data_IF_171615617546
#
_entry.id   IF_171615617546
#
_cell.length_a   1.000
_cell.length_b   1.000
_cell.length_c   1.000
_cell.angle_alpha   90.00
_cell.angle_beta   90.00
_cell.angle_gamma   90.00
#
_symmetry.space_group_name_H-M   'P 1'
#
loop_
_entity.id
_entity.type
_entity.pdbx_description
1 polymer ?
#
# COMPACT_ATOMS: atom_id res chain seq x y z
N UNK A 1 23.43 -35.28 -10.88
CA UNK A 1 22.27 -35.60 -9.51
C UNK A 1 22.12 -34.05 -8.42
N UNK A 2 20.82 -33.97 -8.71
CA UNK A 2 19.54 -34.01 -8.81
C UNK A 2 18.87 -32.97 -9.40
N UNK A 3 17.95 -33.62 -10.72
CA UNK A 3 16.51 -32.90 -11.22
C UNK A 3 16.15 -31.29 -10.80
N UNK A 4 16.35 -30.88 -11.80
CA UNK A 4 15.63 -29.50 -12.40
C UNK A 4 14.19 -30.58 -13.07
N UNK A 5 12.95 -30.46 -11.78
CA UNK A 5 11.73 -30.82 -12.38
C UNK A 5 11.32 -30.44 -13.53
N UNK A 6 10.40 -30.74 -14.59
CA UNK A 6 9.72 -30.24 -15.74
C UNK A 6 8.73 -29.56 -15.24
N UNK A 7 8.26 -28.30 -15.19
CA UNK A 7 6.94 -27.50 -14.76
C UNK A 7 6.17 -27.32 -16.09
N UNK A 8 5.41 -28.08 -15.67
CA UNK A 8 4.25 -27.24 -16.72
C UNK A 8 3.72 -25.69 -16.57
N UNK A 9 3.44 -25.74 -18.02
CA UNK A 9 3.24 -24.19 -18.00
C UNK A 9 1.90 -24.65 -18.35
N UNK A 10 1.09 -23.88 -17.85
CA UNK A 10 -0.49 -24.02 -18.14
C UNK A 10 -0.70 -22.64 -18.26
N UNK A 11 -1.17 -22.47 -19.47
CA UNK A 11 -2.32 -21.57 -20.54
C UNK A 11 -3.55 -21.54 -19.44
N UNK A 12 -3.66 -20.27 -18.50
CA UNK A 12 -4.89 -20.47 -17.90
C UNK A 12 -5.55 -19.06 -19.00
N UNK A 13 -5.92 -19.59 -19.92
CA UNK A 13 -7.01 -18.78 -20.38
C UNK A 13 -8.09 -18.92 -19.88
N UNK A 14 -9.03 -17.20 -19.99
CA UNK A 14 -10.10 -16.58 -19.01
C UNK A 14 -10.11 -16.08 -17.70
N UNK A 15 -9.05 -15.60 -16.74
CA UNK A 15 -9.17 -14.73 -15.81
C UNK A 15 -9.44 -13.62 -16.74
N UNK A 16 -10.26 -13.32 -16.91
CA UNK A 16 -10.64 -11.46 -17.13
C UNK A 16 -10.45 -11.26 -15.58
N UNK A 17 -9.84 -11.02 -15.17
CA UNK A 17 -9.60 -9.97 -13.64
C UNK A 17 -8.55 -8.68 -14.29
N UNK A 18 -9.09 -6.99 -13.98
CA UNK A 18 -7.83 -6.41 -14.48
C UNK A 18 -7.13 -6.43 -13.22
N UNK A 19 -5.72 -7.32 -13.58
CA UNK A 19 -4.61 -7.40 -12.98
C UNK A 19 -4.01 -5.75 -13.07
N UNK A 20 -3.95 -5.04 -12.20
CA UNK A 20 -3.02 -3.58 -12.35
C UNK A 20 -1.94 -4.16 -11.20
N UNK A 21 -0.43 -4.06 -11.54
CA UNK A 21 0.41 -4.00 -11.28
C UNK A 21 2.11 -3.37 -11.86
N UNK A 22 2.79 -3.10 -10.78
CA UNK A 22 4.21 -2.07 -11.16
C UNK A 22 3.95 -0.80 -11.32
N UNK A 23 4.82 -0.17 -11.25
CA UNK A 23 5.06 1.37 -10.99
C UNK A 23 4.72 1.98 -12.81
N UNK A 24 4.94 0.98 -13.36
CA UNK A 24 4.55 1.10 -15.13
C UNK A 24 2.98 1.20 -15.53
N UNK A 25 2.39 0.73 -14.54
CA UNK A 25 1.23 0.29 -14.50
C UNK A 25 -0.29 0.79 -14.00
N UNK A 26 0.16 1.74 -13.04
CA UNK A 26 -0.76 2.33 -11.91
C UNK A 26 -1.75 3.12 -12.47
N UNK A 27 -2.33 3.46 -13.72
CA UNK A 27 -2.78 4.12 -13.58
C UNK A 27 -3.44 4.25 -15.91
N UNK A 28 -3.51 3.44 -16.18
CA UNK A 28 -4.01 3.08 -17.32
C UNK A 28 -5.26 1.93 -17.19
N UNK A 29 -6.32 1.92 -17.72
CA UNK A 29 -7.21 1.23 -18.30
C UNK A 29 -6.85 0.11 -19.17
N UNK A 30 -5.54 0.35 -20.02
CA UNK A 30 -5.15 -0.65 -20.87
C UNK A 30 -4.54 -1.93 -20.33
N UNK A 31 -4.57 -2.44 -20.96
CA UNK A 31 -3.93 -4.06 -20.92
C UNK A 31 -2.64 -3.80 -20.85
N UNK A 32 -2.08 -3.96 -20.38
CA UNK A 32 -0.36 -4.64 -19.86
C UNK A 32 -0.26 -5.62 -19.62
N UNK A 33 0.26 -6.49 -20.64
CA UNK A 33 0.47 -7.61 -21.12
C UNK A 33 1.50 -7.57 -20.07
N UNK A 34 1.41 -8.89 -18.84
CA UNK A 34 2.18 -9.71 -17.86
C UNK A 34 2.42 -11.09 -18.91
N UNK A 35 3.23 -10.66 -19.94
CA UNK A 35 3.69 -12.08 -20.48
C UNK A 35 3.73 -13.10 -19.96
N UNK A 36 4.34 -13.29 -18.68
CA UNK A 36 4.63 -14.24 -17.92
C UNK A 36 4.36 -14.25 -16.61
N UNK A 37 3.38 -15.10 -15.56
CA UNK A 37 3.10 -14.69 -13.91
C UNK A 37 3.66 -16.48 -14.00
N UNK A 38 3.98 -16.56 -12.49
CA UNK A 38 4.27 -18.10 -12.12
C UNK A 38 3.12 -17.86 -10.77
N UNK A 39 2.22 -18.31 -10.56
CA UNK A 39 1.55 -18.96 -9.56
C UNK A 39 3.03 -19.87 -8.82
N UNK A 40 2.75 -19.89 -7.48
CA UNK A 40 3.34 -20.13 -6.26
C UNK A 40 2.39 -21.27 -5.08
N UNK A 41 0.94 -21.25 -5.66
CA UNK A 41 0.46 -22.11 -4.90
C UNK A 41 -0.12 -20.89 -3.95
N UNK A 42 -1.51 -21.90 -4.19
CA UNK A 42 -2.79 -21.18 -3.42
C UNK A 42 -3.46 -19.78 -3.73
N UNK A 43 -3.23 -18.58 -2.89
CA UNK A 43 -3.80 -17.03 -3.34
C UNK A 43 -2.50 -16.11 -3.61
N UNK A 44 -1.33 -16.57 -3.73
CA UNK A 44 0.26 -16.28 -3.88
C UNK A 44 0.50 -16.15 -5.33
N UNK A 45 0.83 -15.00 -5.64
CA UNK A 45 0.83 -14.93 -7.36
C UNK A 45 2.64 -13.84 -7.10
N UNK A 46 3.48 -14.64 -8.20
CA UNK A 46 4.60 -13.59 -8.64
C UNK A 46 4.39 -13.16 -9.41
N UNK A 47 4.69 -11.56 -10.39
CA UNK A 47 5.21 -11.20 -11.33
C UNK A 47 6.05 -10.92 -11.59
N UNK A 48 7.04 -11.54 -12.83
CA UNK A 48 7.51 -11.48 -13.30
C UNK A 48 8.30 -10.42 -14.56
N UNK A 49 9.23 -9.29 -14.74
CA UNK A 49 9.68 -8.78 -15.46
C UNK A 49 10.03 -10.19 -16.96
N UNK A 50 9.92 -10.25 -17.69
CA UNK A 50 9.78 -11.12 -19.13
C UNK A 50 10.90 -10.82 -19.82
N UNK A 51 11.17 -9.08 -20.02
CA UNK A 51 12.09 -8.64 -20.46
C UNK A 51 13.42 -8.39 -19.88
N UNK A 52 13.47 -8.60 -18.53
CA UNK A 52 14.83 -8.32 -17.78
C UNK A 52 15.23 -9.93 -17.16
N UNK A 53 15.36 -10.88 -17.48
CA UNK A 53 16.17 -12.02 -17.14
C UNK A 53 15.05 -12.63 -16.09
N UNK A 54 13.95 -12.21 -15.69
CA UNK A 54 12.99 -12.84 -14.94
C UNK A 54 13.24 -12.14 -13.48
N UNK A 55 13.54 -11.28 -13.58
CA UNK A 55 13.41 -10.32 -12.29
C UNK A 55 11.95 -10.47 -11.61
N UNK A 56 11.79 -10.77 -10.29
CA UNK A 56 10.59 -10.15 -9.68
C UNK A 56 10.35 -8.88 -9.10
N UNK A 57 8.67 -8.46 -9.76
CA UNK A 57 8.61 -6.92 -9.77
C UNK A 57 7.68 -6.96 -8.94
N UNK A 58 6.49 -8.06 -8.84
CA UNK A 58 5.45 -8.16 -7.59
C UNK A 58 5.23 -9.58 -6.84
N UNK A 59 5.01 -9.29 -5.33
CA UNK A 59 4.08 -10.18 -5.09
C UNK A 59 2.92 -10.13 -4.59
N UNK A 60 1.89 -10.83 -4.98
CA UNK A 60 1.02 -10.28 -4.51
C UNK A 60 -0.23 -11.76 -4.44
N UNK A 61 -0.80 -11.48 -2.67
CA UNK A 61 -1.72 -12.13 -2.02
C UNK A 61 -3.25 -11.78 -1.95
N UNK A 62 -3.65 -12.49 -2.86
CA UNK A 62 -5.51 -12.06 -2.89
C UNK A 62 -5.73 -12.89 -1.48
N UNK A 63 -6.64 -12.38 -0.70
CA UNK A 63 -6.97 -12.94 0.52
C UNK A 63 -8.40 -12.76 0.72
N UNK A 64 -9.17 -14.01 0.98
CA UNK A 64 -10.44 -13.68 1.10
C UNK A 64 -11.26 -13.49 2.34
N UNK A 65 -12.47 -12.37 2.13
CA UNK A 65 -12.86 -12.08 3.34
C UNK A 65 -14.09 -13.12 4.11
N UNK A 66 -14.33 -13.85 3.43
CA UNK A 66 -15.46 -15.10 3.37
C UNK A 66 -14.53 -16.02 4.37
N UNK A 67 -13.03 -16.48 3.53
CA UNK A 67 -12.64 -18.00 3.95
C UNK A 67 -11.55 -18.05 4.55
N UNK A 68 -10.85 -16.60 5.04
CA UNK A 68 -9.31 -16.74 5.35
C UNK A 68 -9.08 -15.59 6.44
N UNK A 69 -10.30 -14.61 6.49
CA UNK A 69 -10.13 -13.44 7.52
C UNK A 69 -11.06 -14.49 8.70
N UNK A 70 -10.59 -14.13 10.26
CA UNK A 70 -11.93 -13.89 11.26
C UNK A 70 -11.93 -12.34 11.20
N UNK A 71 -13.16 -12.65 12.61
CA UNK A 71 -13.57 -11.23 12.57
C UNK A 71 -12.78 -10.34 13.01
N UNK A 72 -11.77 -10.28 13.46
CA UNK A 72 -10.43 -9.62 14.07
C UNK A 72 -10.19 -8.81 12.92
N UNK A 73 -9.39 -9.58 12.23
CA UNK A 73 -8.78 -9.16 11.28
C UNK A 73 -9.47 -8.50 10.30
N UNK A 74 -10.94 -8.77 10.46
CA UNK A 74 -11.94 -8.14 9.34
C UNK A 74 -12.12 -6.64 10.31
N UNK A 75 -12.14 -6.66 11.28
CA UNK A 75 -12.51 -5.63 12.43
C UNK A 75 -11.05 -4.74 12.06
N UNK A 76 -9.95 -4.80 12.01
CA UNK A 76 -8.66 -4.09 12.06
C UNK A 76 -8.50 -3.54 10.36
N UNK A 77 -8.98 -4.40 9.10
CA UNK A 77 -9.03 -3.37 8.10
C UNK A 77 -10.30 -2.58 8.31
N UNK A 78 -11.50 -2.29 8.44
CA UNK A 78 -12.27 -1.83 8.86
C UNK A 78 -11.85 -0.37 9.67
N UNK A 79 -11.07 -0.50 10.72
CA UNK A 79 -10.06 0.44 11.89
C UNK A 79 -9.29 0.97 10.17
N UNK A 80 -8.11 0.75 9.68
CA UNK A 80 -7.97 1.10 8.39
C UNK A 80 -8.40 2.04 7.61
N UNK A 81 -9.73 1.51 6.90
CA UNK A 81 -10.36 2.22 6.36
C UNK A 81 -11.36 3.54 6.94
N UNK A 82 -11.76 3.06 8.14
CA UNK A 82 -11.99 4.53 8.96
C UNK A 82 -10.92 5.57 9.54
N UNK A 83 -10.11 5.12 9.68
CA UNK A 83 -8.93 5.68 9.35
C UNK A 83 -8.46 6.36 8.46
N UNK A 84 -8.54 6.29 7.50
CA UNK A 84 -8.30 6.77 5.96
C UNK A 84 -9.22 7.81 5.63
N UNK A 85 -10.19 7.30 6.22
CA UNK A 85 -11.96 8.51 6.00
C UNK A 85 -11.69 9.79 6.53
N UNK A 86 -11.57 9.84 8.14
CA UNK A 86 -10.90 10.83 9.03
C UNK A 86 -9.86 11.23 8.22
N UNK A 87 -8.58 10.69 7.54
CA UNK A 87 -7.32 11.18 7.24
C UNK A 87 -7.69 12.29 5.99
N UNK A 88 -9.06 11.53 5.14
CA UNK A 88 -9.27 12.39 4.14
C UNK A 88 -9.89 13.60 4.35
N UNK A 89 -10.39 13.95 5.69
CA UNK A 89 -11.71 14.93 6.27
C UNK A 89 -10.75 15.66 6.64
N UNK A 90 -9.12 15.53 7.22
CA UNK A 90 -8.43 15.96 7.52
C UNK A 90 -7.19 17.23 6.43
N UNK A 91 -6.58 16.26 6.02
CA UNK A 91 -5.79 16.17 4.47
C UNK A 91 -5.96 16.97 3.53
N UNK A 92 -5.92 17.73 2.65
CA UNK A 92 -5.93 18.13 1.47
C UNK A 92 -5.44 17.39 0.63
N UNK A 93 -5.67 16.84 -0.64
CA UNK A 93 -5.66 16.38 -2.23
C UNK A 93 -4.06 16.53 -2.38
N UNK A 94 -3.11 15.38 -2.75
CA UNK A 94 -2.05 15.73 -3.12
C UNK A 94 -2.40 16.33 -5.00
N UNK A 95 -1.70 17.73 -5.06
CA UNK A 95 -1.86 17.61 -6.88
C UNK A 95 -0.54 17.95 -6.91
N UNK A 96 -0.04 17.63 -8.11
CA UNK A 96 0.84 17.53 -9.06
C UNK A 96 0.77 17.52 -10.74
N UNK A 97 1.92 17.39 -11.10
CA UNK A 97 1.80 17.46 -12.95
C UNK A 97 1.30 16.37 -13.53
N UNK A 98 1.70 15.17 -12.38
CA UNK A 98 1.72 13.81 -13.31
C UNK A 98 -0.57 13.13 -12.48
N UNK A 99 -0.95 13.80 -11.82
CA UNK A 99 -2.17 13.51 -11.55
C UNK A 99 -3.28 13.72 -12.71
N UNK A 100 -4.07 12.34 -12.90
CA UNK A 100 -5.06 12.84 -14.08
C UNK A 100 -6.36 12.57 -13.56
N UNK A 101 -6.34 11.90 -12.45
CA UNK A 101 -7.94 11.94 -11.87
C UNK A 101 -7.74 11.06 -10.52
N UNK A 102 -9.19 11.31 -9.90
CA UNK A 102 -9.62 11.08 -8.15
C UNK A 102 -8.68 11.62 -7.42
N UNK A 103 -8.50 11.05 -6.41
CA UNK A 103 -8.14 11.66 -4.85
C UNK A 103 -6.35 10.56 -4.71
N UNK A 104 -5.53 11.16 -4.14
CA UNK A 104 -4.45 10.42 -3.93
C UNK A 104 -4.10 11.72 -2.54
N UNK A 105 -4.02 11.22 -1.44
CA UNK A 105 -3.94 11.97 -0.04
C UNK A 105 -2.37 11.22 1.27
N UNK A 106 -2.13 12.14 1.44
CA UNK A 106 -0.54 11.13 2.22
C UNK A 106 -0.64 11.86 3.91
N UNK A 107 -0.22 11.22 4.77
CA UNK A 107 0.49 11.28 6.17
C UNK A 107 1.74 11.24 6.56
N UNK A 108 2.17 11.77 7.76
CA UNK A 108 3.43 11.33 8.09
C UNK A 108 4.70 12.17 7.62
N UNK A 109 5.64 11.11 7.77
CA UNK A 109 7.42 12.28 7.89
C UNK A 109 7.92 11.82 6.09
N UNK A 110 7.84 13.26 5.62
CA UNK A 110 8.49 13.58 3.95
C UNK A 110 9.75 14.46 4.36
N UNK A 111 11.23 13.71 4.04
CA UNK A 111 11.98 14.58 3.68
C UNK A 111 11.85 15.94 3.09
N UNK A 112 12.44 16.96 3.25
CA UNK A 112 12.11 18.36 2.51
C UNK A 112 13.53 17.68 1.52
N UNK A 113 12.52 18.23 -0.08
CA UNK A 113 13.23 18.56 -1.42
C UNK A 113 14.78 19.33 -1.38
N UNK A 114 14.96 20.14 -0.53
CA UNK A 114 15.59 21.60 -0.38
C UNK A 114 16.61 21.45 0.57
N UNK A 115 15.76 20.68 1.48
CA UNK A 115 16.73 20.76 3.22
C UNK A 115 17.00 19.52 3.73
N UNK A 116 18.07 19.24 4.91
CA UNK A 116 17.92 17.76 5.19
C UNK A 116 17.36 18.35 6.27
N UNK A 117 16.24 18.26 6.94
CA UNK A 117 15.24 18.01 7.56
C UNK A 117 13.83 17.12 7.03
N UNK A 118 13.37 16.52 8.11
CA UNK A 118 12.24 15.63 7.75
C UNK A 118 10.73 16.53 8.75
N UNK A 119 9.86 16.79 8.23
CA UNK A 119 8.71 17.43 8.20
C UNK A 119 7.20 16.40 7.81
N UNK A 120 6.23 16.41 9.13
CA UNK A 120 5.08 15.85 8.97
C UNK A 120 4.10 16.81 8.03
N UNK A 121 3.49 16.00 7.33
CA UNK A 121 1.98 16.29 6.70
C UNK A 121 1.31 17.75 6.69
N UNK A 122 0.97 18.58 6.70
CA UNK A 122 0.01 19.50 7.36
C UNK A 122 -1.80 19.41 7.49
N UNK A 123 -2.25 19.27 7.98
CA UNK A 123 -3.48 19.74 8.07
C UNK A 123 -3.89 20.74 7.31
N UNK A 124 -4.63 20.39 5.86
CA UNK A 124 -5.39 21.61 5.31
C UNK A 124 -6.68 21.72 4.69
N UNK A 125 -7.61 21.31 5.01
CA UNK A 125 -8.66 21.09 5.29
C UNK A 125 -9.72 21.53 6.18
N UNK A 126 -8.60 21.32 7.80
CA UNK A 126 -9.41 21.93 8.65
C UNK A 126 -8.53 22.83 9.28
N UNK A 127 -9.10 23.86 10.13
CA UNK A 127 -8.31 25.04 11.40
C UNK A 127 -8.43 24.37 12.64
N UNK A 128 -7.14 24.11 12.97
CA UNK A 128 -6.83 23.49 14.33
C UNK A 128 -6.66 24.50 15.68
N UNK A 129 -6.85 25.83 15.19
CA UNK A 129 -7.40 26.59 16.20
C UNK A 129 -9.04 26.46 16.39
N UNK A 130 -10.02 25.38 16.04
CA UNK A 130 -11.56 24.99 16.40
C UNK A 130 -11.10 24.10 17.12
N UNK A 131 -11.59 24.39 18.59
CA UNK A 131 -11.32 22.97 19.29
C UNK A 131 -12.13 21.41 18.85
N UNK A 132 -13.31 21.11 18.22
CA UNK A 132 -13.56 20.71 17.45
C UNK A 132 -13.03 19.91 16.25
N UNK A 133 -12.37 20.37 15.57
CA UNK A 133 -11.27 20.18 14.95
C UNK A 133 -10.02 19.24 15.50
N UNK A 134 -9.32 20.38 16.73
CA UNK A 134 -8.32 19.58 17.34
C UNK A 134 -8.71 17.75 17.82
N UNK A 135 -9.94 18.16 18.16
CA UNK A 135 -10.79 16.75 18.57
C UNK A 135 -10.72 15.53 17.54
N UNK A 136 -10.95 16.06 16.48
CA UNK A 136 -10.54 14.93 15.11
C UNK A 136 -9.51 15.12 15.09
N UNK A 137 -8.57 15.70 14.95
CA UNK A 137 -7.08 15.73 14.75
C UNK A 137 -6.50 14.63 15.56
N UNK A 138 -6.87 14.90 16.81
CA UNK A 138 -5.52 14.45 18.33
C UNK A 138 -6.87 12.58 18.02
N UNK A 139 -7.86 11.99 17.65
CA UNK A 139 -8.64 10.89 18.01
C UNK A 139 -7.25 10.28 16.55
N UNK A 140 -7.32 11.03 15.63
CA UNK A 140 -6.81 10.21 13.91
C UNK A 140 -5.46 10.36 14.61
N UNK A 141 -4.60 11.07 15.11
CA UNK A 141 -3.06 10.65 15.67
C UNK A 141 -3.17 9.60 17.09
N UNK A 142 -4.02 9.26 17.44
CA UNK A 142 -3.84 8.27 18.74
C UNK A 142 -4.54 6.90 17.84
N UNK A 143 -5.27 6.88 17.21
CA UNK A 143 -5.90 5.53 15.89
C UNK A 143 -4.58 5.43 15.20
N UNK A 144 -3.80 6.12 14.62
CA UNK A 144 -2.48 5.79 13.83
C UNK A 144 -1.52 5.22 14.39
N UNK A 145 -1.60 4.82 15.53
CA UNK A 145 -0.45 3.71 16.40
C UNK A 145 -0.95 2.60 15.93
N UNK A 146 -2.05 2.31 16.46
CA UNK A 146 -2.40 0.82 15.70
C UNK A 146 -2.42 0.66 14.56
N UNK A 147 -2.79 1.59 13.25
CA UNK A 147 -2.78 1.20 12.05
C UNK A 147 -1.79 0.78 11.46
N UNK A 148 -0.05 1.89 12.22
CA UNK A 148 1.21 1.86 11.97
C UNK A 148 1.77 0.33 12.07
N UNK A 149 1.55 -0.26 13.55
CA UNK A 149 1.43 -1.40 14.06
C UNK A 149 0.48 -2.83 12.92
N UNK A 150 -0.39 -2.94 12.54
CA UNK A 150 -0.73 -3.85 12.57
C UNK A 150 -0.67 -3.57 10.36
N UNK A 151 -0.62 -2.67 10.01
CA UNK A 151 0.22 -2.76 8.48
C UNK A 151 1.39 -3.12 8.83
N UNK A 152 2.44 -3.06 9.19
CA UNK A 152 4.03 -3.40 9.54
C UNK A 152 3.96 -4.79 10.33
N UNK A 153 3.09 -5.66 10.66
CA UNK A 153 3.24 -6.76 11.02
C UNK A 153 2.62 -7.41 9.91
N UNK A 154 1.26 -7.04 8.62
CA UNK A 154 0.93 -7.24 7.84
C UNK A 154 2.26 -7.80 6.60
N UNK A 155 2.63 -6.21 6.69
CA UNK A 155 4.11 -6.27 5.37
C UNK A 155 4.57 -7.66 5.77
N UNK A 156 4.98 -7.65 7.15
CA UNK A 156 6.38 -8.63 7.79
C UNK A 156 6.17 -9.87 7.53
N UNK A 157 4.34 -10.31 7.68
CA UNK A 157 3.98 -11.63 7.40
C UNK A 157 3.82 -11.88 6.38
N UNK A 158 4.07 -10.90 5.02
CA UNK A 158 3.62 -11.66 3.38
C UNK A 158 4.82 -11.73 3.20
N UNK A 159 5.86 -10.67 3.25
CA UNK A 159 7.56 -10.51 2.93
C UNK A 159 8.44 -10.28 3.86
N UNK A 160 9.04 -10.65 4.82
CA UNK A 160 9.39 -10.66 5.77
C UNK A 160 11.18 -10.44 5.36
N UNK A 161 11.29 -10.46 4.45
CA UNK A 161 12.80 -10.04 3.96
C UNK A 161 12.44 -8.65 3.60
N UNK A 162 11.54 -7.99 2.62
CA UNK A 162 11.35 -6.89 2.64
C UNK A 162 10.87 -5.41 3.13
N UNK A 163 10.31 -6.23 4.12
CA UNK A 163 10.25 -5.61 5.74
C UNK A 163 10.98 -5.39 6.33
N UNK A 164 12.62 -6.15 6.54
CA UNK A 164 13.08 -6.18 7.33
C UNK A 164 14.29 -4.96 6.18
N UNK A 165 14.12 -4.89 4.98
CA UNK A 165 15.12 -4.40 4.68
C UNK A 165 14.61 -2.79 4.84
N UNK A 166 13.00 -2.65 4.32
CA UNK A 166 12.64 -0.99 4.67
C UNK A 166 12.58 -0.88 6.13
N UNK A 167 12.56 -1.59 6.84
CA UNK A 167 13.01 -1.23 8.71
C UNK A 167 14.47 -0.48 8.58
N UNK A 168 15.31 -1.38 7.86
CA UNK A 168 16.61 -0.89 7.76
C UNK A 168 16.79 0.18 7.70
N UNK A 169 16.21 0.38 6.41
CA UNK A 169 16.13 1.68 5.25
C UNK A 169 15.32 3.18 6.62
N UNK A 170 14.52 2.68 7.11
CA UNK A 170 14.04 4.09 7.81
C UNK A 170 14.28 4.08 8.77
N UNK A 171 15.58 3.45 9.57
CA UNK A 171 16.82 3.59 10.63
C UNK A 171 17.60 4.22 10.26
N UNK A 172 17.93 3.84 8.91
CA UNK A 172 19.16 4.43 8.10
C UNK A 172 19.27 5.82 8.05
N UNK A 173 17.93 6.31 7.29
CA UNK A 173 17.69 7.74 6.99
C UNK A 173 17.07 8.37 8.25
N UNK A 174 17.09 8.19 9.54
CA UNK A 174 16.92 8.55 10.52
C UNK A 174 15.28 9.19 10.50
N UNK A 175 14.11 8.82 10.15
CA UNK A 175 12.86 9.03 9.77
C UNK A 175 12.11 8.49 10.51
N UNK A 176 11.38 9.36 11.53
CA UNK A 176 10.15 8.65 12.15
C UNK A 176 9.21 7.68 11.21
N UNK A 177 8.92 6.76 12.12
CA UNK A 177 7.27 6.13 11.30
C UNK A 177 6.07 6.87 10.89
N UNK A 178 5.51 6.76 10.31
CA UNK A 178 3.66 7.48 9.79
C UNK A 178 3.28 7.55 11.26
N UNK A 179 3.51 6.51 11.81
CA UNK A 179 2.86 6.28 13.23
C UNK A 179 3.05 7.04 14.26
N UNK A 180 4.14 7.64 13.89
CA UNK A 180 4.57 8.45 15.46
C UNK A 180 4.18 10.16 15.28
N UNK A 181 3.37 10.76 16.08
CA UNK A 181 3.33 12.07 15.70
C UNK A 181 4.27 13.20 16.12
N UNK A 182 5.59 12.62 17.21
CA UNK A 182 6.91 13.27 16.91
C UNK A 182 7.63 12.73 16.40
N UNK A 183 9.25 13.38 16.31
CA UNK A 183 10.43 12.12 15.89
C UNK A 183 10.31 11.63 16.76
N UNK A 184 11.02 10.51 16.28
CA UNK A 184 11.11 8.96 17.82
C UNK A 184 12.30 8.93 17.05
N UNK A 185 13.10 8.50 18.61
CA UNK A 185 14.27 7.39 18.47
C UNK A 185 14.13 6.59 19.68
N UNK A 186 14.21 5.30 19.62
CA UNK A 186 14.55 4.58 18.64
C UNK A 186 13.12 3.59 17.67
N UNK A 187 13.33 3.15 16.38
CA UNK A 187 12.26 3.16 15.49
C UNK A 187 11.89 1.39 16.07
N UNK A 188 10.31 1.01 16.11
CA UNK A 188 10.06 0.14 16.48
C UNK A 188 9.73 -1.25 15.26
N UNK A 189 10.04 -2.22 16.19
CA UNK A 189 10.65 -3.16 15.33
C UNK A 189 8.95 -3.68 14.53
N UNK A 190 7.91 -2.90 14.47
CA UNK A 190 6.78 -3.06 13.38
C UNK A 190 6.58 -1.98 12.41
N UNK A 191 7.85 -0.66 12.08
CA UNK A 191 7.74 0.34 11.60
C UNK A 191 8.51 0.47 10.55
N UNK A 192 8.27 1.07 9.57
CA UNK A 192 9.03 0.19 8.02
C UNK A 192 8.74 1.68 7.20
N UNK A 193 7.81 2.41 7.51
CA UNK A 193 8.03 3.56 6.15
C UNK A 193 7.89 5.01 7.05
N UNK A 194 7.89 5.79 6.28
CA UNK A 194 7.98 6.86 6.72
C UNK A 194 6.43 7.91 6.48
N UNK A 195 6.23 7.50 5.87
CA UNK A 195 4.78 8.05 5.24
C UNK A 195 3.67 7.19 5.23
N UNK A 196 2.55 7.25 4.57
CA UNK A 196 1.84 6.67 3.96
C UNK A 196 1.07 7.32 3.14
N UNK A 197 0.83 6.73 1.88
CA UNK A 197 0.02 7.65 0.40
C UNK A 197 -1.25 6.60 0.28
N UNK A 198 -2.56 7.03 0.46
CA UNK A 198 -3.26 5.73 -0.51
C UNK A 198 -4.47 7.00 -1.39
N UNK A 199 -5.39 6.24 -2.27
CA UNK A 199 -5.88 6.63 -3.05
C UNK A 199 -7.04 6.32 -3.34
N UNK A 200 -8.00 6.71 -3.80
CA UNK A 200 -9.98 6.50 -3.97
C UNK A 200 -9.97 7.03 -4.98
N UNK A 201 -11.07 7.12 -5.31
CA UNK A 201 -12.20 7.39 -6.59
C UNK A 201 -11.39 7.75 -7.89
N UNK A 202 -11.21 6.37 -8.29
CA UNK A 202 -10.54 6.14 -9.57
C UNK A 202 -9.02 6.75 -9.93
N UNK A 203 -9.01 7.01 -8.70
CA UNK A 203 -7.18 7.71 -9.11
C UNK A 203 -6.44 6.88 -9.94
N UNK A 204 -5.78 8.02 -11.16
CA UNK A 204 -4.88 8.09 -11.99
C UNK A 204 -3.98 9.15 -12.22
N UNK A 205 -2.59 8.39 -12.59
CA UNK A 205 -1.64 9.76 -12.98
C UNK A 205 -0.59 9.25 -14.45
N UNK A 206 -0.16 10.26 -14.80
CA UNK A 206 1.04 10.06 -16.19
C UNK A 206 1.79 8.62 -15.64
N UNK A 207 2.59 7.70 -16.69
CA UNK A 207 3.51 6.77 -16.29
C UNK A 207 4.50 7.84 -15.94
N UNK A 208 5.22 7.68 -14.97
CA UNK A 208 6.33 8.12 -14.69
C UNK A 208 7.19 7.02 -13.67
N UNK A 209 9.04 7.25 -13.65
CA UNK A 209 9.35 6.36 -12.52
C UNK A 209 10.54 7.53 -11.77
N UNK A 210 10.01 6.95 -10.32
CA UNK A 210 10.36 7.73 -9.24
C UNK A 210 11.76 7.73 -9.02
N UNK A 211 12.41 8.20 -8.28
CA UNK A 211 13.50 8.11 -7.77
C UNK A 211 14.01 7.96 -6.10
N UNK A 212 13.09 7.06 -5.87
CA UNK A 212 12.67 6.68 -4.45
C UNK A 212 14.05 5.99 -3.90
N UNK A 213 14.08 5.95 -2.84
CA UNK A 213 15.38 5.75 -1.94
C UNK A 213 15.03 4.33 -1.41
N UNK A 214 14.21 3.41 -1.32
CA UNK A 214 13.59 1.98 -1.09
C UNK A 214 13.33 1.56 -2.39
N UNK A 215 13.81 0.41 -2.45
CA UNK A 215 13.62 -1.08 -3.47
C UNK A 215 12.40 -1.73 -3.39
N UNK A 216 11.55 -1.43 -2.36
CA UNK A 216 10.22 -1.97 -2.09
C UNK A 216 8.94 -1.24 -1.73
N UNK A 217 8.01 -1.39 -1.98
CA UNK A 217 7.05 -0.71 -1.72
C UNK A 217 6.15 -2.23 -1.10
N UNK A 218 5.18 -1.32 -0.04
CA UNK A 218 4.26 -2.42 0.43
C UNK A 218 2.81 -1.45 0.08
N UNK A 219 1.76 -2.44 -0.91
CA UNK A 219 0.56 -1.71 -0.89
C UNK A 219 -0.36 -2.61 -0.35
N UNK A 220 -1.93 -2.15 -0.01
CA UNK A 220 -3.03 -2.85 0.70
C UNK A 220 -4.08 -2.12 -0.17
N UNK A 221 -4.85 -2.81 -1.10
CA UNK A 221 -6.18 -2.71 -1.62
C UNK A 221 -7.03 -3.21 -0.68
N UNK A 222 -8.30 -1.99 0.03
CA UNK A 222 -8.83 -1.97 0.62
C UNK A 222 -10.23 -2.08 0.14
N UNK A 223 -11.55 -3.20 -0.12
CA UNK A 223 -12.87 -2.54 -1.12
C UNK A 223 -13.49 -2.09 0.04
N UNK A 224 -13.85 -0.71 -0.31
CA UNK A 224 -14.73 -0.07 0.65
C UNK A 224 -15.83 0.54 -0.33
N UNK A 225 -17.42 0.87 0.26
CA UNK A 225 -17.88 1.85 -0.46
C UNK A 225 -17.57 3.50 -0.15
N UNK A 226 -17.76 4.18 -0.68
CA UNK A 226 -17.18 5.47 -0.47
C UNK A 226 -17.61 6.89 0.03
N UNK A 227 -18.88 6.28 0.47
CA UNK A 227 -19.30 7.24 1.96
C UNK A 227 -19.17 7.10 3.00
N UNK A 228 -18.84 5.98 3.56
CA UNK A 228 -18.85 6.09 5.02
C UNK A 228 -17.54 4.72 5.30
N UNK A 229 -16.70 4.34 3.78
CA UNK A 229 -15.24 3.80 4.18
C UNK A 229 -16.05 2.43 4.73
N UNK A 230 -16.96 1.96 4.54
CA UNK A 230 -17.12 0.34 5.45
C UNK A 230 -16.72 -0.56 4.36
N UNK A 231 -16.18 -1.81 4.64
CA UNK A 231 -15.74 -3.00 3.90
C UNK A 231 -16.44 -3.35 2.66
N UNK A 232 -16.75 -3.40 2.25
CA UNK A 232 -17.34 -3.98 0.63
C UNK A 232 -17.82 -5.67 1.09
N UNK A 233 -18.27 -6.60 1.77
CA UNK A 233 -18.63 -8.04 2.12
C UNK A 233 -18.93 -8.56 1.21
N UNK A 234 -19.72 -8.39 0.19
CA UNK A 234 -20.61 -8.63 -0.80
C UNK A 234 -19.79 -8.74 -2.20
N UNK A 235 -20.24 -9.57 -3.20
CA UNK A 235 -19.74 -9.14 -4.30
C UNK A 235 -20.05 -8.03 -5.05
N UNK A 236 -19.73 -7.29 -5.71
CA UNK A 236 -20.14 -6.04 -6.12
C UNK A 236 -20.19 -6.62 -7.63
N UNK A 237 -20.55 -5.84 -8.68
CA UNK A 237 -20.94 -5.90 -10.01
C UNK A 237 -19.30 -6.42 -11.14
N UNK A 238 -18.34 -6.01 -10.21
CA UNK A 238 -17.23 -6.91 -10.53
C UNK A 238 -16.43 -7.79 -10.17
N UNK A 239 -17.66 -8.90 -9.94
CA UNK A 239 -17.37 -10.09 -8.90
C UNK A 239 -16.09 -10.21 -7.62
N UNK A 240 -15.57 -8.94 -7.24
CA UNK A 240 -14.66 -9.53 -5.80
C UNK A 240 -15.07 -9.53 -4.89
N UNK A 241 -14.42 -10.48 -4.05
CA UNK A 241 -14.71 -10.78 -2.95
C UNK A 241 -13.81 -10.80 -2.01
N UNK A 242 -12.68 -10.17 -1.92
CA UNK A 242 -11.22 -10.03 -2.12
C UNK A 242 -10.97 -8.48 -1.21
N UNK A 243 -9.69 -8.59 0.01
CA UNK A 243 -9.05 -7.91 -0.36
C UNK A 243 -8.04 -8.30 -0.95
N UNK A 244 -7.36 -7.48 -1.98
CA UNK A 244 -6.11 -7.60 -2.58
C UNK A 244 -4.81 -6.92 -1.70
N UNK A 245 -3.96 -7.73 -1.38
CA UNK A 245 -2.62 -7.10 -0.90
C UNK A 245 -1.30 -7.35 -1.45
N UNK A 246 -0.54 -6.61 -1.93
CA UNK A 246 0.07 -6.24 -3.37
C UNK A 246 1.62 -6.31 -2.91
N UNK A 247 2.62 -6.81 -2.62
CA UNK A 247 3.60 -6.08 -2.29
C UNK A 247 4.81 -5.85 -4.09
N UNK A 248 4.87 -4.63 -4.35
CA UNK A 248 5.60 -4.52 -5.44
C UNK A 248 7.25 -4.45 -4.83
N UNK A 249 8.00 -5.19 -5.46
CA UNK A 249 9.45 -5.27 -5.39
C UNK A 249 9.99 -5.04 -6.17
N UNK A 250 10.72 -4.20 -6.65
CA UNK A 250 11.40 -3.67 -7.51
C UNK A 250 12.93 -4.06 -6.90
N UNK A 251 13.90 -4.60 -7.90
CA UNK A 251 14.98 -5.42 -7.56
C UNK A 251 15.01 -6.14 -6.67
N UNK A 252 15.43 -7.23 -7.07
CA UNK A 252 16.32 -8.62 -5.95
C UNK A 252 17.57 -8.73 -7.05
N UNK A 253 18.72 -8.16 -6.67
CA UNK A 253 19.79 -8.65 -7.63
C UNK A 253 20.01 -9.83 -7.03
#
# INVERSE_FOLDING_TARGET
MSNIQDYYYHEVRDLQVPIIFSHDVLTSHNQLAFHNFKILGGNNYIFVDSSTKHNIVAIVTFTSFEEEFNLDLIEDFQKVAHWLKKVSSVYGKITGHGTQGGKMIADGWRKSQDKEAFGRYKPRKIDLKVPQNRVIYNEMNEEVKSIDLFVGNRFQLIANKAFEESHRQLKYIGASSFGEMTHQEPIKSHQFSSNMTFTFEDFHNNYHKDEDFSNYYYGIWIPVELEKFNLVKKKNHMGLKEGLLCLQATNVE
#
